data_IF_752449091496
#
_entry.id   IF_752449091496
#
_cell.length_a   1.000
_cell.length_b   1.000
_cell.length_c   1.000
_cell.angle_alpha   90.00
_cell.angle_beta   90.00
_cell.angle_gamma   90.00
#
_symmetry.space_group_name_H-M   'P 1'
#
loop_
_entity.id
_entity.type
_entity.pdbx_description
1 polymer ?
#
# COMPACT_ATOMS: atom_id res chain seq x y z
N UNK A 1 22.88 1.23 3.65
CA UNK A 1 22.67 2.44 3.95
C UNK A 1 21.29 2.34 4.78
N UNK A 2 21.19 2.45 6.31
CA UNK A 2 19.82 2.82 7.28
C UNK A 2 19.45 4.15 6.91
N UNK A 3 18.30 4.31 6.54
CA UNK A 3 18.02 5.94 5.89
C UNK A 3 16.89 5.75 7.30
N UNK A 4 17.18 6.16 8.47
CA UNK A 4 16.36 6.43 9.97
C UNK A 4 15.69 7.83 9.27
N UNK A 5 13.93 7.47 8.74
CA UNK A 5 13.03 8.47 9.07
C UNK A 5 12.73 8.77 10.46
N UNK A 6 12.90 10.11 11.19
CA UNK A 6 11.80 10.47 12.20
C UNK A 6 10.97 10.61 12.41
N UNK A 7 10.21 10.54 12.07
CA UNK A 7 8.10 10.67 12.28
C UNK A 7 8.23 11.15 13.84
N UNK A 8 7.41 12.48 13.61
CA UNK A 8 7.15 12.48 15.22
C UNK A 8 5.51 12.72 15.21
N UNK A 9 5.07 11.36 16.19
CA UNK A 9 3.23 11.58 15.98
C UNK A 9 2.66 12.06 17.52
N UNK A 10 2.04 13.08 17.30
CA UNK A 10 1.47 13.71 18.91
C UNK A 10 0.48 12.94 19.16
N UNK A 11 0.77 12.08 20.32
CA UNK A 11 -0.45 11.67 21.43
C UNK A 11 -0.72 10.58 21.85
N UNK A 12 0.38 9.46 21.30
CA UNK A 12 0.43 8.14 21.57
C UNK A 12 2.16 7.64 22.02
N UNK A 13 2.43 7.68 23.19
CA UNK A 13 3.60 7.32 24.02
C UNK A 13 3.08 5.39 23.55
N UNK A 14 3.40 4.91 22.88
CA UNK A 14 4.00 3.57 22.24
C UNK A 14 5.62 3.92 20.88
N UNK A 15 6.65 3.62 21.68
CA UNK A 15 7.58 3.82 20.78
C UNK A 15 7.76 2.24 19.97
N UNK A 16 6.85 2.51 18.80
CA UNK A 16 6.78 1.31 18.33
C UNK A 16 8.45 1.34 17.48
N UNK A 17 9.46 -0.05 17.47
CA UNK A 17 10.29 0.08 17.03
C UNK A 17 9.70 -0.71 15.18
N UNK A 18 9.59 0.87 14.63
CA UNK A 18 9.32 0.74 13.56
C UNK A 18 10.44 0.28 12.56
N UNK A 19 11.13 -0.80 12.91
CA UNK A 19 12.37 -0.99 11.96
C UNK A 19 12.41 -2.13 10.80
N UNK A 20 11.90 -2.02 9.88
CA UNK A 20 11.97 -3.22 8.64
C UNK A 20 10.87 -3.97 9.20
N UNK A 21 9.80 -4.47 9.29
CA UNK A 21 8.90 -5.45 9.08
C UNK A 21 9.39 -6.29 7.73
N UNK A 22 10.18 -5.98 6.83
CA UNK A 22 9.97 -5.88 5.53
C UNK A 22 8.50 -6.49 5.08
N UNK A 23 8.87 -6.88 3.31
CA UNK A 23 7.78 -7.37 2.65
C UNK A 23 7.49 -8.77 2.73
N UNK A 24 8.20 -9.46 3.31
CA UNK A 24 7.62 -10.61 4.19
C UNK A 24 6.49 -11.28 4.04
N UNK A 25 5.24 -12.09 3.34
CA UNK A 25 4.17 -12.19 3.19
C UNK A 25 3.23 -11.13 4.21
N UNK A 26 3.70 -9.92 3.10
CA UNK A 26 2.39 -8.35 3.32
C UNK A 26 1.62 -8.61 2.39
N UNK A 27 1.35 -9.44 1.00
CA UNK A 27 0.98 -9.27 0.23
C UNK A 27 0.26 -10.96 -0.20
N UNK A 28 -1.10 -11.04 -0.68
CA UNK A 28 -1.20 -12.48 -0.98
C UNK A 28 -0.38 -12.88 -2.60
N UNK A 29 -0.25 -14.04 -2.30
CA UNK A 29 0.28 -14.69 -3.51
C UNK A 29 -0.59 -15.23 -4.62
N UNK A 30 -0.71 -14.48 -5.95
CA UNK A 30 -1.65 -14.50 -6.68
C UNK A 30 -1.57 -16.07 -7.52
N UNK A 31 -0.45 -16.89 -7.39
CA UNK A 31 -0.58 -18.14 -7.96
C UNK A 31 -1.49 -19.25 -6.87
N UNK A 32 -1.04 -18.89 -5.77
CA UNK A 32 -1.84 -19.87 -4.77
C UNK A 32 -3.24 -19.46 -5.04
N UNK A 33 -3.75 -18.08 -5.23
CA UNK A 33 -5.17 -17.84 -5.00
C UNK A 33 -6.05 -18.63 -6.42
N UNK A 34 -4.75 -18.28 -7.63
CA UNK A 34 -5.46 -18.55 -8.65
C UNK A 34 -5.72 -20.24 -8.70
N UNK A 35 -4.57 -20.95 -8.18
CA UNK A 35 -4.34 -22.28 -8.55
C UNK A 35 -4.39 -23.23 -6.89
N UNK A 36 -4.64 -22.79 -5.95
CA UNK A 36 -4.35 -24.03 -4.99
C UNK A 36 -2.69 -23.98 -4.58
N UNK A 37 -1.90 -23.47 -5.92
CA UNK A 37 -0.44 -24.44 -5.74
C UNK A 37 -0.02 -23.00 -5.95
N UNK A 38 1.46 -23.15 -5.17
CA UNK A 38 2.35 -22.60 -5.58
C UNK A 38 3.93 -22.96 -5.50
N UNK A 39 4.79 -23.13 -6.88
CA UNK A 39 6.11 -23.45 -7.44
C UNK A 39 6.99 -23.08 -5.93
N UNK A 40 6.44 -22.29 -5.20
CA UNK A 40 8.06 -21.74 -4.09
C UNK A 40 7.20 -22.46 -2.68
N UNK A 41 6.09 -22.90 -2.58
CA UNK A 41 5.96 -23.94 -1.43
C UNK A 41 6.36 -22.61 -0.36
N UNK A 42 6.56 -23.03 0.76
CA UNK A 42 6.82 -22.59 1.68
C UNK A 42 7.77 -21.62 2.23
N UNK A 43 8.73 -21.58 1.14
CA UNK A 43 9.77 -20.32 0.96
C UNK A 43 9.30 -19.24 0.09
N UNK A 44 7.57 -19.48 -0.05
CA UNK A 44 7.00 -18.10 -1.06
C UNK A 44 6.84 -16.79 -0.18
N UNK A 45 7.45 -15.65 -1.01
CA UNK A 45 7.63 -14.58 0.12
C UNK A 45 6.26 -14.24 0.52
N UNK A 46 5.36 -14.37 -0.41
CA UNK A 46 3.54 -13.89 -0.32
C UNK A 46 3.07 -14.61 0.31
N UNK A 47 1.81 -14.45 0.97
CA UNK A 47 0.90 -15.42 1.68
C UNK A 47 0.29 -16.44 1.32
N UNK A 48 -0.02 -17.47 1.52
CA UNK A 48 -0.74 -18.41 0.92
C UNK A 48 -2.07 -18.22 1.49
N UNK A 49 -2.93 -17.55 2.01
CA UNK A 49 -4.21 -17.37 2.98
C UNK A 49 -4.29 -15.78 3.92
N UNK A 50 -5.43 -15.18 4.33
CA UNK A 50 -4.98 -14.42 5.45
C UNK A 50 -4.44 -15.28 6.75
N UNK A 51 -4.50 -16.28 7.37
CA UNK A 51 -3.74 -16.29 7.99
C UNK A 51 -2.17 -16.41 7.93
N UNK A 52 -1.82 -16.40 6.90
CA UNK A 52 -0.20 -15.96 6.67
C UNK A 52 -0.19 -14.59 6.77
N UNK A 53 -1.16 -13.77 6.17
CA UNK A 53 -1.11 -12.74 5.66
C UNK A 53 -0.52 -11.40 6.57
N UNK A 54 0.78 -11.30 7.01
CA UNK A 54 1.29 -10.16 8.04
C UNK A 54 1.07 -8.76 7.39
N UNK A 55 0.39 -7.87 8.33
CA UNK A 55 0.57 -6.17 8.62
C UNK A 55 1.11 -5.67 8.26
N UNK A 56 1.52 -4.59 7.24
CA UNK A 56 2.50 -4.01 7.30
C UNK A 56 1.97 -2.21 7.56
N UNK A 57 2.63 -2.02 8.26
CA UNK A 57 3.03 -0.68 9.31
C UNK A 57 3.64 0.70 8.42
N UNK A 58 2.67 1.30 7.78
CA UNK A 58 3.05 2.42 7.30
C UNK A 58 2.85 3.94 7.34
N UNK A 59 4.07 4.49 7.02
CA UNK A 59 3.92 5.70 7.20
C UNK A 59 2.66 6.39 7.28
N UNK A 60 2.77 7.49 8.65
CA UNK A 60 1.12 8.03 8.74
C UNK A 60 0.67 8.83 7.57
N UNK A 61 1.32 9.21 6.50
CA UNK A 61 1.44 9.73 5.04
C UNK A 61 1.05 9.08 4.04
N UNK A 62 0.98 7.81 3.74
CA UNK A 62 0.30 6.70 3.28
C UNK A 62 -1.28 7.16 3.13
N UNK A 63 -1.09 7.24 1.85
CA UNK A 63 -2.74 7.80 0.90
C UNK A 63 -3.31 8.75 1.85
N UNK A 64 -2.52 9.77 2.41
CA UNK A 64 -3.49 11.05 3.16
C UNK A 64 -3.36 12.17 1.18
N UNK A 65 -2.36 12.43 0.52
CA UNK A 65 -2.70 13.26 -0.57
C UNK A 65 -3.33 12.22 -1.94
N UNK A 66 -3.91 12.29 -2.81
CA UNK A 66 -4.24 12.27 -3.77
C UNK A 66 -3.18 11.85 -5.04
N UNK A 67 -2.92 11.58 -5.95
CA UNK A 67 -1.98 10.89 -6.94
C UNK A 67 -2.61 11.87 -7.81
N UNK A 68 -1.47 12.59 -8.26
CA UNK A 68 -1.35 13.17 -9.35
C UNK A 68 -2.00 12.66 -10.41
N UNK A 69 -1.83 11.72 -10.88
CA UNK A 69 -1.39 10.79 -12.44
C UNK A 69 -3.20 10.63 -12.42
N UNK A 70 -3.71 10.10 -11.21
CA UNK A 70 -5.44 10.38 -11.20
C UNK A 70 -6.20 11.25 -11.15
N UNK A 71 -5.56 12.30 -10.77
CA UNK A 71 -6.23 14.09 -10.78
C UNK A 71 -5.78 14.54 -11.87
N UNK A 72 -4.91 14.33 -12.81
CA UNK A 72 -5.19 14.74 -14.50
C UNK A 72 -5.86 13.75 -15.12
N UNK A 73 -6.53 12.97 -14.51
CA UNK A 73 -7.39 12.16 -15.70
C UNK A 73 -6.54 11.32 -15.93
N UNK A 74 -5.45 10.32 -15.79
CA UNK A 74 -4.49 9.39 -16.19
C UNK A 74 -3.97 8.13 -15.67
N UNK A 75 -4.14 7.01 -16.15
CA UNK A 75 -4.40 5.72 -15.37
C UNK A 75 -2.80 5.60 -14.51
N UNK A 76 -2.92 5.46 -13.47
CA UNK A 76 -1.56 5.34 -12.62
C UNK A 76 -0.99 4.24 -12.68
N UNK A 77 0.38 3.92 -13.61
CA UNK A 77 0.84 2.69 -13.45
C UNK A 77 1.35 1.81 -12.34
N UNK A 78 1.45 2.67 -11.08
CA UNK A 78 1.48 1.77 -9.92
C UNK A 78 0.30 1.01 -9.25
N UNK A 79 -1.23 1.25 -9.87
CA UNK A 79 -1.99 0.79 -8.99
C UNK A 79 -2.36 1.11 -8.07
N UNK A 80 -3.03 -0.15 -7.24
CA UNK A 80 -3.21 -0.26 -6.00
C UNK A 80 -1.68 -0.06 -4.73
N UNK A 81 -0.74 0.05 -5.70
CA UNK A 81 0.89 0.08 -4.77
C UNK A 81 0.88 1.09 -4.78
N UNK A 82 0.23 2.47 -4.95
CA UNK A 82 0.58 3.84 -5.29
C UNK A 82 -0.07 3.71 -3.56
N UNK A 83 1.29 4.75 -3.79
CA UNK A 83 1.53 5.31 -2.24
C UNK A 83 0.54 6.42 -2.33
N UNK A 84 -0.16 7.02 -3.16
CA UNK A 84 -1.12 8.16 -2.82
C UNK A 84 -2.62 7.86 -3.48
N UNK A 85 -3.61 8.62 -3.09
CA UNK A 85 -5.07 8.48 -2.87
C UNK A 85 -5.50 8.18 -4.66
N UNK A 86 -6.21 7.06 -4.92
CA UNK A 86 -6.47 7.24 -6.27
C UNK A 86 -8.72 7.33 -6.26
N UNK A 87 -8.96 7.72 -4.86
CA UNK A 87 -10.21 7.88 -4.80
C UNK A 87 -10.22 10.09 -4.51
N UNK A 88 -11.08 10.48 -5.48
CA UNK A 88 -10.63 11.51 -5.79
C UNK A 88 -12.38 11.87 -4.82
N UNK A 89 -12.31 13.19 -4.73
CA UNK A 89 -13.63 13.59 -3.61
C UNK A 89 -14.28 14.52 -4.54
N UNK A 90 -15.36 14.85 -4.77
CA UNK A 90 -15.88 15.49 -5.85
C UNK A 90 -15.37 17.17 -6.14
N UNK A 91 -15.13 17.23 -5.32
CA UNK A 91 -14.00 18.97 -5.40
C UNK A 91 -13.07 18.83 -6.01
N UNK A 92 -12.02 17.32 -5.66
CA UNK A 92 -11.23 16.81 -6.69
C UNK A 92 -11.02 16.90 -8.10
N UNK A 93 -12.47 15.85 -8.46
CA UNK A 93 -12.92 15.81 -9.63
C UNK A 93 -13.66 17.08 -10.45
N UNK A 94 -14.26 17.81 -9.69
CA UNK A 94 -14.41 19.19 -10.56
C UNK A 94 -13.13 19.75 -10.59
N UNK A 95 -12.22 20.22 -9.61
CA UNK A 95 -11.04 20.60 -10.21
C UNK A 95 -10.59 19.91 -11.38
N UNK A 96 -10.14 18.64 -11.14
CA UNK A 96 -9.80 17.76 -12.38
C UNK A 96 -10.15 18.08 -13.66
N UNK A 97 -11.25 18.40 -14.00
CA UNK A 97 -12.09 18.42 -15.17
C UNK A 97 -12.50 16.73 -15.78
N UNK A 98 -12.28 15.88 -14.52
CA UNK A 98 -12.64 14.46 -15.27
C UNK A 98 -14.15 14.26 -14.71
N UNK A 99 -14.66 14.33 -15.79
CA UNK A 99 -16.19 13.66 -16.31
C UNK A 99 -15.97 11.91 -15.35
N UNK A 100 -16.95 11.50 -14.67
CA UNK A 100 -17.45 10.24 -14.47
C UNK A 100 -17.19 9.52 -15.71
N UNK A 101 -16.72 8.13 -15.90
CA UNK A 101 -17.35 7.24 -16.93
C UNK A 101 -17.95 6.61 -16.73
#
# INVERSE_FOLDING_TARGET
>A
MKVQQRMYLPGAKKELEVYSQGMFKTELCNKWQETGACPYGDHCQFAHGIAELRPVIRHPRYKTEVCRMVLAGDNCPYGHRCHFRHSLTEQEMMLAGASPR
#
